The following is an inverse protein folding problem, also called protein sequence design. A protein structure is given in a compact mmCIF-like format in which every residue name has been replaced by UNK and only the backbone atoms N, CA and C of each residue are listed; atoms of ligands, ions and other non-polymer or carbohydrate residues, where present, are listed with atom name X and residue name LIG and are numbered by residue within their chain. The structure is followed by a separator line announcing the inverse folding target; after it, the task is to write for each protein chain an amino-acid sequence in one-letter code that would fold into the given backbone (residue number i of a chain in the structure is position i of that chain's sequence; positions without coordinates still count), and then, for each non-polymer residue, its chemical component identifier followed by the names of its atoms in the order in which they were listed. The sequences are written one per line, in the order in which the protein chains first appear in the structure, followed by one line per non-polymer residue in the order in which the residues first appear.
data_IF_157234504091
#
_entry.id   IF_157234504091
#
_cell.length_a   1.000
_cell.length_b   1.000
_cell.length_c   1.000
_cell.angle_alpha   90.00
_cell.angle_beta   90.00
_cell.angle_gamma   90.00
#
_symmetry.space_group_name_H-M   'P 1'
#
loop_
_entity.id
_entity.type
_entity.pdbx_description
1 polymer ?
#
# COMPACT_ATOMS: atom_id res chain seq x y z
N UNK A 1 18.52 32.57 -17.84
CA UNK A 1 18.88 31.33 -16.92
C UNK A 1 18.41 30.28 -17.45
N UNK A 2 18.92 28.58 -16.98
CA UNK A 2 18.17 27.71 -17.39
C UNK A 2 17.82 27.09 -16.46
N UNK A 3 16.85 26.53 -15.42
CA UNK A 3 16.34 26.15 -14.67
C UNK A 3 15.79 24.57 -14.79
N UNK A 4 16.00 24.01 -15.85
CA UNK A 4 15.42 22.60 -16.52
C UNK A 4 16.05 22.01 -17.64
N UNK A 5 16.97 20.97 -17.90
CA UNK A 5 17.25 20.03 -19.21
C UNK A 5 16.73 18.68 -18.92
N UNK A 6 15.68 18.07 -19.76
CA UNK A 6 15.42 16.75 -19.45
C UNK A 6 15.26 16.38 -20.93
N UNK A 7 15.10 14.93 -21.08
CA UNK A 7 15.25 13.95 -22.43
C UNK A 7 14.22 13.26 -22.16
N UNK A 8 12.93 12.60 -22.62
CA UNK A 8 12.40 11.68 -22.88
C UNK A 8 12.55 10.69 -23.33
N UNK A 9 12.06 9.36 -23.15
CA UNK A 9 12.44 8.23 -23.86
C UNK A 9 12.36 8.01 -25.38
N UNK A 10 11.78 9.21 -25.63
CA UNK A 10 10.81 9.54 -27.06
C UNK A 10 11.97 10.66 -27.71
N UNK A 11 12.79 10.86 -27.36
CA UNK A 11 14.09 11.62 -27.86
C UNK A 11 13.52 12.87 -27.88
N UNK A 12 12.87 13.48 -27.18
CA UNK A 12 12.54 14.98 -26.95
C UNK A 12 12.80 15.46 -26.28
N UNK A 13 13.99 16.30 -26.12
CA UNK A 13 14.66 17.29 -25.23
C UNK A 13 13.50 18.33 -25.20
N UNK A 14 13.40 18.77 -23.39
CA UNK A 14 13.01 19.86 -23.02
C UNK A 14 13.79 21.02 -22.09
N UNK A 15 13.67 21.94 -22.21
CA UNK A 15 15.08 23.40 -21.79
C UNK A 15 13.67 24.00 -21.48
N UNK A 16 13.77 24.40 -20.14
CA UNK A 16 12.69 25.28 -19.78
C UNK A 16 13.64 26.39 -19.18
N UNK A 17 13.44 27.86 -19.17
CA UNK A 17 14.41 28.82 -18.17
C UNK A 17 13.97 29.91 -18.52
N UNK A 18 14.27 31.18 -18.29
CA UNK A 18 13.82 32.55 -18.19
C UNK A 18 14.65 33.41 -18.60
N UNK A 19 14.38 34.78 -19.14
CA UNK A 19 15.32 35.61 -19.80
C UNK A 19 14.97 36.90 -19.21
N UNK A 20 16.00 37.61 -18.35
CA UNK A 20 15.83 39.01 -18.22
C UNK A 20 17.12 39.79 -18.85
N UNK A 21 15.94 40.89 -19.82
CA UNK A 21 17.39 41.79 -20.06
C UNK A 21 16.24 42.72 -20.77
N UNK A 22 16.97 43.69 -20.46
CA UNK A 22 16.35 45.26 -21.04
C UNK A 22 16.05 45.00 -22.70
N UNK A 23 16.70 44.41 -23.15
CA UNK A 23 16.42 43.73 -24.87
C UNK A 23 15.67 42.35 -24.72
N UNK A 24 14.53 42.27 -25.28
CA UNK A 24 14.10 40.79 -25.54
C UNK A 24 14.47 40.58 -26.58
N UNK A 25 14.62 39.23 -26.57
CA UNK A 25 15.16 38.31 -27.66
C UNK A 25 14.14 38.53 -28.69
N UNK A 26 14.43 38.86 -30.06
CA UNK A 26 13.68 39.29 -30.76
C UNK A 26 13.04 38.11 -31.40
N UNK A 27 14.17 36.80 -31.48
CA UNK A 27 14.19 35.86 -31.96
C UNK A 27 14.62 34.72 -31.00
N UNK A 28 14.50 33.52 -30.71
CA UNK A 28 14.74 32.27 -29.78
C UNK A 28 14.60 30.98 -31.08
N UNK A 29 15.56 30.71 -31.37
CA UNK A 29 15.85 29.44 -32.49
C UNK A 29 16.96 28.42 -31.84
N UNK A 30 16.59 26.79 -32.14
CA UNK A 30 17.38 25.80 -31.58
C UNK A 30 18.31 25.37 -32.80
N UNK A 31 19.50 25.51 -32.84
CA UNK A 31 20.22 24.98 -34.22
C UNK A 31 21.39 23.78 -33.48
N UNK A 32 22.07 22.90 -34.89
CA UNK A 32 22.51 21.72 -34.39
C UNK A 32 24.37 22.17 -34.56
N UNK A 33 24.61 22.08 -34.04
CA UNK A 33 26.53 21.70 -34.30
C UNK A 33 27.03 22.26 -35.75
N UNK A 34 25.91 21.58 -36.50
CA UNK A 34 26.20 21.60 -38.30
C UNK A 34 25.58 23.33 -38.41
N UNK A 35 25.50 23.82 -37.77
CA UNK A 35 24.82 25.35 -37.95
C UNK A 35 23.14 25.05 -38.25
N UNK A 36 22.77 24.21 -39.01
CA UNK A 36 21.31 23.99 -39.15
C UNK A 36 19.94 24.08 -37.84
N UNK A 37 19.05 25.10 -38.23
CA UNK A 37 18.03 25.40 -37.29
C UNK A 37 17.18 24.21 -37.15
N UNK A 38 17.41 23.29 -36.14
CA UNK A 38 16.02 22.38 -35.98
C UNK A 38 14.71 23.20 -35.36
N UNK A 39 13.81 22.24 -35.76
CA UNK A 39 12.43 22.29 -35.98
C UNK A 39 12.12 21.94 -34.29
N UNK A 40 11.47 23.32 -33.82
CA UNK A 40 11.24 23.53 -32.20
C UNK A 40 9.93 24.17 -31.44
N UNK A 41 9.34 23.61 -30.63
CA UNK A 41 8.27 24.51 -30.04
C UNK A 41 8.58 25.65 -29.05
N UNK A 42 8.34 26.58 -29.36
CA UNK A 42 8.76 27.81 -27.93
C UNK A 42 7.64 27.36 -27.37
N UNK A 43 7.60 28.10 -26.02
CA UNK A 43 6.45 28.65 -25.20
C UNK A 43 6.60 29.80 -24.44
N UNK A 44 6.44 30.65 -24.90
CA UNK A 44 6.69 31.95 -23.80
C UNK A 44 5.77 31.83 -22.35
N UNK A 45 5.86 32.46 -21.43
CA UNK A 45 5.21 32.33 -20.10
C UNK A 45 5.50 33.42 -19.04
N UNK A 46 4.79 33.97 -18.40
CA UNK A 46 5.47 34.83 -17.36
C UNK A 46 5.78 34.03 -15.73
N UNK A 47 6.66 34.86 -15.16
CA UNK A 47 7.22 34.44 -14.26
C UNK A 47 7.64 35.22 -12.99
N UNK A 48 6.46 35.48 -11.90
CA UNK A 48 6.08 36.41 -11.27
C UNK A 48 7.23 36.08 -10.16
N UNK A 49 7.82 34.77 -9.75
CA UNK A 49 8.75 34.61 -8.56
C UNK A 49 9.59 35.22 -9.23
N UNK A 50 9.86 35.69 -10.38
CA UNK A 50 11.33 36.14 -11.27
C UNK A 50 10.99 37.35 -11.13
N UNK A 51 9.86 38.30 -11.59
CA UNK A 51 9.53 39.56 -11.72
C UNK A 51 9.95 40.37 -10.06
N UNK A 52 9.71 39.27 -9.40
CA UNK A 52 9.62 39.45 -7.77
C UNK A 52 11.06 39.57 -7.33
N UNK A 53 11.48 38.85 -7.87
CA UNK A 53 13.21 38.65 -7.26
C UNK A 53 13.96 39.42 -8.04
N UNK A 54 13.92 39.90 -9.19
CA UNK A 54 14.00 41.31 -9.87
C UNK A 54 13.96 42.44 -9.63
N UNK A 55 13.01 42.87 -9.22
CA UNK A 55 12.16 43.88 -8.80
C UNK A 55 12.15 44.63 -9.90
N UNK A 56 11.31 43.80 -11.05
CA UNK A 56 10.46 44.26 -12.39
C UNK A 56 9.28 44.96 -12.25
N UNK A 57 9.95 46.19 -12.88
CA UNK A 57 8.62 47.03 -12.71
C UNK A 57 7.27 46.89 -13.55
N UNK A 58 6.20 47.03 -13.24
CA UNK A 58 4.44 46.62 -13.86
C UNK A 58 4.72 47.00 -15.15
N UNK A 59 5.25 48.17 -15.64
CA UNK A 59 5.25 48.60 -17.21
C UNK A 59 6.38 47.58 -17.88
N UNK A 60 7.15 46.98 -16.81
CA UNK A 60 8.23 46.13 -17.53
C UNK A 60 7.93 44.57 -17.33
N UNK A 61 7.09 44.19 -16.91
CA UNK A 61 6.24 42.90 -16.71
C UNK A 61 6.11 42.14 -17.99
N UNK A 62 6.24 41.42 -18.23
CA UNK A 62 6.56 40.46 -19.78
C UNK A 62 6.69 38.98 -19.95
N UNK A 63 6.67 38.29 -20.48
CA UNK A 63 6.91 36.84 -20.88
C UNK A 63 8.24 36.29 -20.87
N UNK A 64 9.00 36.55 -19.36
CA UNK A 64 10.10 36.27 -18.69
C UNK A 64 10.67 34.59 -18.86
N UNK A 65 9.69 33.84 -18.66
CA UNK A 65 9.94 32.54 -18.57
C UNK A 65 9.95 31.67 -20.40
N UNK A 66 10.48 30.87 -20.94
CA UNK A 66 10.66 29.88 -21.68
C UNK A 66 10.54 28.37 -21.53
N UNK A 67 10.15 27.62 -22.22
CA UNK A 67 9.76 26.15 -22.40
C UNK A 67 10.12 26.21 -24.18
N UNK A 68 11.62 25.71 -24.20
CA UNK A 68 11.32 24.92 -25.87
C UNK A 68 11.86 23.54 -25.73
N UNK A 69 10.87 23.07 -26.64
CA UNK A 69 10.93 21.28 -27.01
C UNK A 69 11.08 21.12 -28.71
N UNK A 70 12.14 19.92 -28.56
CA UNK A 70 13.18 19.70 -29.78
C UNK A 70 12.72 18.35 -30.04
N UNK A 71 12.26 17.69 -30.88
CA UNK A 71 12.57 16.33 -31.28
C UNK A 71 13.92 15.93 -31.54
N UNK A 72 15.01 15.04 -31.18
CA UNK A 72 16.14 14.79 -31.34
C UNK A 72 15.97 13.12 -31.89
N UNK A 73 15.41 12.53 -32.87
CA UNK A 73 15.05 11.35 -33.88
C UNK A 73 15.77 11.83 -34.82
N UNK A 74 15.89 12.72 -35.49
CA UNK A 74 16.65 13.04 -36.80
C UNK A 74 18.01 14.23 -36.07
N UNK A 75 18.41 13.89 -35.24
CA UNK A 75 19.92 14.44 -35.03
C UNK A 75 20.56 13.60 -34.34
N UNK A 76 22.22 13.35 -34.58
CA UNK A 76 23.23 12.69 -34.44
C UNK A 76 23.88 13.78 -33.43
N UNK A 77 23.41 15.12 -33.21
CA UNK A 77 24.27 15.99 -32.38
C UNK A 77 24.65 15.80 -31.10
N UNK A 78 25.80 15.54 -30.59
CA UNK A 78 25.83 15.61 -29.47
C UNK A 78 25.69 16.99 -28.40
N UNK A 79 25.72 17.89 -29.32
CA UNK A 79 25.20 19.48 -28.73
C UNK A 79 24.64 19.99 -29.81
N UNK A 80 23.48 21.00 -28.97
CA UNK A 80 22.78 21.42 -29.68
C UNK A 80 23.19 23.03 -28.71
N UNK A 81 22.49 23.83 -29.74
CA UNK A 81 22.70 26.04 -29.50
C UNK A 81 21.12 25.66 -29.39
N UNK A 82 20.83 26.73 -28.52
CA UNK A 82 20.00 27.13 -27.82
C UNK A 82 19.82 28.85 -28.37
N UNK A 83 19.88 29.66 -29.42
CA UNK A 83 20.23 31.02 -29.47
C UNK A 83 19.29 32.21 -29.51
N UNK A 84 19.44 32.92 -28.26
CA UNK A 84 18.40 34.12 -28.44
C UNK A 84 19.38 35.53 -29.18
N UNK A 85 18.41 35.88 -30.17
CA UNK A 85 18.67 36.87 -30.72
C UNK A 85 18.23 38.14 -30.65
N UNK A 86 18.72 39.09 -30.15
CA UNK A 86 17.66 40.80 -30.12
C UNK A 86 18.65 41.76 -31.07
N UNK A 87 18.23 42.57 -30.95
CA UNK A 87 19.34 43.98 -31.94
C UNK A 87 20.64 43.83 -32.13
N UNK A 88 21.44 44.20 -30.81
CA UNK A 88 22.62 44.25 -30.87
C UNK A 88 23.57 42.76 -29.98
N UNK A 89 22.59 42.27 -29.69
CA UNK A 89 22.94 41.27 -29.08
C UNK A 89 22.50 39.57 -29.01
N UNK A 90 23.55 38.19 -29.50
CA UNK A 90 23.03 37.37 -29.22
C UNK A 90 23.97 36.70 -28.55
N UNK A 91 23.07 35.49 -27.25
CA UNK A 91 23.21 35.07 -26.56
C UNK A 91 22.99 33.26 -27.06
N UNK A 92 24.44 32.50 -26.89
CA UNK A 92 23.95 31.48 -27.18
C UNK A 92 24.01 30.38 -25.79
N UNK A 93 23.12 29.44 -25.68
CA UNK A 93 23.58 28.35 -24.40
C UNK A 93 23.46 26.95 -25.19
N UNK A 94 24.41 26.36 -25.29
CA UNK A 94 25.01 25.13 -25.01
C UNK A 94 24.50 24.21 -23.93
N UNK A 95 23.37 23.01 -24.94
CA UNK A 95 22.64 21.76 -24.44
C UNK A 95 23.46 20.56 -24.57
N UNK A 96 24.35 19.92 -23.79
CA UNK A 96 25.27 19.08 -24.33
C UNK A 96 23.86 17.05 -23.89
N UNK A 97 23.76 17.11 -25.22
CA UNK A 97 22.78 15.91 -25.22
C UNK A 97 23.16 14.96 -25.22
N UNK A 98 24.60 14.46 -25.51
CA UNK A 98 24.84 13.16 -24.92
C UNK A 98 25.15 13.10 -23.53
N UNK A 99 25.72 13.89 -22.30
CA UNK A 99 25.78 14.37 -21.10
C UNK A 99 24.21 14.21 -20.24
N UNK A 100 23.26 15.10 -21.32
CA UNK A 100 22.09 14.21 -20.51
C UNK A 100 21.20 12.99 -20.69
N UNK A 101 21.45 12.61 -22.03
CA UNK A 101 21.24 10.74 -22.09
C UNK A 101 21.82 9.90 -21.25
N UNK A 102 23.11 10.22 -21.18
CA UNK A 102 24.02 9.30 -20.36
C UNK A 102 23.37 9.80 -18.84
N UNK A 103 23.31 10.59 -17.82
CA UNK A 103 22.94 11.14 -16.66
C UNK A 103 21.37 10.23 -16.69
N UNK A 104 20.88 10.11 -17.72
CA UNK A 104 19.11 9.25 -17.66
C UNK A 104 19.31 8.15 -17.76
N UNK A 105 20.65 7.42 -17.92
CA UNK A 105 20.83 5.96 -18.58
C UNK A 105 20.85 5.62 -16.51
N UNK A 106 20.17 4.39 -16.49
CA UNK A 106 20.21 3.53 -15.76
C UNK A 106 21.01 3.14 -14.80
N UNK A 107 22.32 2.98 -15.81
CA UNK A 107 23.64 2.74 -15.47
C UNK A 107 24.74 3.63 -14.03
N UNK A 108 24.33 5.18 -15.13
CA UNK A 108 24.56 6.21 -14.55
C UNK A 108 24.01 6.75 -12.86
N UNK A 109 22.16 6.40 -12.99
CA UNK A 109 22.00 6.83 -11.37
C UNK A 109 22.18 5.61 -10.75
N UNK A 110 22.69 4.32 -11.06
CA UNK A 110 23.63 3.38 -9.98
C UNK A 110 24.41 3.78 -9.38
N UNK A 111 25.85 4.05 -10.98
CA UNK A 111 27.00 4.51 -10.20
C UNK A 111 27.23 5.88 -9.17
N UNK A 112 26.23 6.74 -9.37
CA UNK A 112 25.65 8.24 -8.54
C UNK A 112 25.31 6.94 -7.18
N UNK A 113 24.42 6.69 -6.85
CA UNK A 113 23.71 5.53 -5.69
C UNK A 113 25.05 5.14 -4.86
N UNK A 114 25.83 4.59 -5.64
CA UNK A 114 27.12 4.35 -5.20
C UNK A 114 28.01 4.90 -4.92
N UNK A 115 28.68 5.96 -5.44
CA UNK A 115 29.41 7.51 -5.13
C UNK A 115 29.67 7.12 -3.29
N UNK A 116 31.20 7.78 -3.77
CA UNK A 116 31.55 8.02 -2.21
C UNK A 116 30.86 9.04 -1.72
N UNK A 117 29.96 9.88 -2.16
CA UNK A 117 29.52 10.75 -1.12
C UNK A 117 27.97 10.43 -0.70
N UNK A 118 27.56 8.81 -1.34
CA UNK A 118 26.58 8.07 -0.06
C UNK A 118 27.20 7.20 0.84
N UNK A 119 28.57 6.86 0.78
CA UNK A 119 28.96 5.43 1.02
C UNK A 119 28.86 5.88 2.74
N UNK A 120 28.44 6.81 3.07
CA UNK A 120 27.79 6.45 4.63
C UNK A 120 26.72 5.82 4.65
N UNK A 121 25.50 6.15 4.30
CA UNK A 121 24.35 6.26 4.15
C UNK A 121 23.88 4.85 3.34
N UNK A 122 24.74 4.54 2.63
CA UNK A 122 24.49 3.17 1.35
C UNK A 122 25.00 1.98 3.11
N UNK A 123 26.22 2.75 3.63
CA UNK A 123 26.93 1.69 4.60
C UNK A 123 25.26 1.63 5.86
N UNK A 124 25.11 2.52 5.84
CA UNK A 124 23.83 2.36 7.11
C UNK A 124 22.69 1.61 6.70
N UNK A 125 22.18 1.86 5.95
CA UNK A 125 21.51 1.22 4.90
C UNK A 125 21.46 -0.23 4.76
N UNK A 126 22.75 -0.97 4.16
CA UNK A 126 23.61 -2.43 4.30
C UNK A 126 23.30 -2.83 5.62
N UNK A 127 23.48 -2.04 6.40
CA UNK A 127 23.46 -2.77 8.10
C UNK A 127 21.83 -2.56 8.62
N UNK A 128 20.92 -1.90 8.14
CA UNK A 128 20.35 -2.01 8.92
C UNK A 128 19.27 -2.92 7.86
N UNK A 129 19.30 -3.15 6.54
CA UNK A 129 18.50 -3.91 5.90
C UNK A 129 18.94 -4.79 5.22
N UNK A 130 20.19 -5.22 4.89
CA UNK A 130 21.07 -6.01 4.15
C UNK A 130 21.55 -5.96 3.06
N UNK A 131 22.40 -6.51 2.39
CA UNK A 131 22.99 -6.43 1.05
C UNK A 131 21.99 -6.37 -0.29
N UNK A 132 20.97 -7.33 0.23
CA UNK A 132 20.80 -7.85 -1.03
C UNK A 132 19.09 -7.25 -1.18
N UNK A 133 18.84 -5.85 -0.09
CA UNK A 133 17.82 -4.73 -0.24
C UNK A 133 18.32 -3.41 -0.62
N UNK A 134 19.42 -3.24 -0.93
CA UNK A 134 20.73 -2.38 -1.32
C UNK A 134 20.92 -2.46 -2.68
N UNK A 135 21.18 -3.96 -2.83
CA UNK A 135 21.14 -4.23 -4.37
C UNK A 135 19.67 -4.09 -5.41
N UNK A 136 18.94 -4.37 -4.57
CA UNK A 136 17.69 -4.06 -5.04
C UNK A 136 16.97 -3.24 -5.12
N UNK A 137 17.23 -2.30 -4.25
CA UNK A 137 17.17 -0.51 -4.47
C UNK A 137 18.00 0.40 -5.63
N UNK A 138 18.73 -0.04 -5.55
CA UNK A 138 19.87 0.52 -6.71
C UNK A 138 19.39 -0.07 -7.84
N UNK A 139 18.62 -1.32 -8.20
CA UNK A 139 18.67 -1.85 -9.45
C UNK A 139 16.69 -1.16 -9.92
N UNK A 140 16.64 -1.34 -8.46
CA UNK A 140 15.06 -0.20 -9.05
C UNK A 140 14.98 1.06 -9.17
N UNK A 141 15.71 1.97 -8.50
CA UNK A 141 15.66 3.04 -8.37
C UNK A 141 15.11 3.82 -9.77
N UNK A 142 14.68 3.17 -10.82
CA UNK A 142 14.57 3.55 -12.68
C UNK A 142 13.22 3.49 -13.00
N UNK A 143 12.35 2.42 -12.45
CA UNK A 143 11.21 1.93 -12.40
C UNK A 143 9.67 3.07 -12.28
N UNK A 144 9.04 4.09 -13.67
CA UNK A 144 8.36 4.68 -12.89
C UNK A 144 6.56 4.65 -13.35
N UNK A 145 6.30 3.18 -12.85
CA UNK A 145 4.76 2.90 -12.65
C UNK A 145 4.66 2.75 -11.78
N UNK A 146 3.38 3.41 -11.27
CA UNK A 146 2.92 3.48 -9.94
C UNK A 146 2.61 2.05 -9.23
N UNK A 147 1.64 0.96 -10.28
CA UNK A 147 1.69 -0.10 -9.51
C UNK A 147 3.11 -1.15 -9.46
N UNK A 148 4.06 -1.01 -10.39
CA UNK A 148 5.68 -1.49 -10.08
C UNK A 148 6.26 -0.69 -8.80
N UNK A 149 6.14 0.81 -8.86
CA UNK A 149 7.03 1.09 -7.99
C UNK A 149 6.32 0.79 -6.09
N UNK A 150 4.93 0.58 -6.05
CA UNK A 150 4.80 -0.70 -5.01
C UNK A 150 5.42 -1.42 -4.59
N UNK A 151 4.93 -2.46 -5.54
CA UNK A 151 5.62 -4.02 -5.75
C UNK A 151 7.00 -3.88 -5.52
N UNK A 152 7.69 -3.00 -5.95
CA UNK A 152 9.06 -3.01 -5.13
C UNK A 152 9.34 -2.66 -4.00
N UNK A 153 8.69 -1.37 -3.41
CA UNK A 153 8.21 -1.22 -2.34
C UNK A 153 7.92 -2.16 -1.07
N UNK A 154 6.90 -2.88 -1.41
CA UNK A 154 6.81 -4.33 -0.93
C UNK A 154 7.68 -5.28 -0.73
N UNK A 155 8.27 -5.95 -1.94
CA UNK A 155 9.31 -6.39 -1.81
C UNK A 155 10.28 -6.08 -0.88
N UNK A 156 10.86 -5.01 -0.65
CA UNK A 156 11.79 -4.37 0.54
C UNK A 156 11.21 -4.58 2.14
N UNK A 157 10.08 -3.99 1.88
CA UNK A 157 9.56 -3.62 3.68
C UNK A 157 8.95 -5.20 3.92
N UNK A 158 8.42 -6.48 2.92
CA UNK A 158 8.19 -7.57 3.62
C UNK A 158 9.32 -8.80 4.40
N UNK A 159 9.34 -9.30 4.79
CA UNK A 159 10.59 -10.32 5.63
C UNK A 159 11.20 -11.32 5.05
N UNK A 160 12.62 -10.92 4.66
CA UNK A 160 13.11 -11.76 3.98
C UNK A 160 13.73 -13.19 4.84
N UNK A 161 14.02 -14.28 3.81
CA UNK A 161 14.06 -15.37 4.28
C UNK A 161 15.15 -15.67 5.42
N UNK A 162 16.27 -14.98 5.68
CA UNK A 162 17.40 -15.12 6.59
C UNK A 162 16.44 -14.72 7.97
N UNK A 163 15.20 -13.20 7.85
CA UNK A 163 14.89 -12.91 9.22
C UNK A 163 13.57 -13.84 9.31
N UNK A 164 13.12 -14.31 8.43
CA UNK A 164 11.97 -15.28 8.65
C UNK A 164 12.69 -17.43 9.44
N UNK A 165 13.46 -17.03 8.77
CA UNK A 165 14.70 -18.18 9.53
C UNK A 165 15.43 -18.03 11.25
N UNK A 166 14.86 -16.89 11.43
CA UNK A 166 15.64 -15.65 12.94
C UNK A 166 14.13 -16.19 13.53
N UNK A 167 13.45 -15.83 13.36
CA UNK A 167 11.66 -15.45 13.52
C UNK A 167 11.53 -16.93 14.03
N UNK A 168 11.40 -18.22 13.27
CA UNK A 168 11.11 -19.26 13.68
C UNK A 168 11.63 -20.28 15.06
N UNK A 169 13.09 -19.68 15.23
CA UNK A 169 14.12 -19.86 16.12
C UNK A 169 14.27 -18.92 17.54
N UNK A 170 12.72 -18.18 17.55
CA UNK A 170 12.43 -16.34 18.38
C UNK A 170 12.10 -17.40 19.56
N UNK A 171 12.35 -17.15 20.85
CA UNK A 171 11.41 -17.68 21.92
C UNK A 171 10.64 -15.79 22.39
N UNK A 172 9.79 -16.00 22.89
CA UNK A 172 8.96 -15.01 23.82
C UNK A 172 8.63 -15.84 24.95
N UNK A 173 8.93 -14.23 25.83
CA UNK A 173 8.50 -14.93 27.03
C UNK A 173 7.08 -15.20 27.15
N UNK A 174 6.42 -14.94 26.39
CA UNK A 174 4.97 -15.13 26.87
C UNK A 174 4.20 -15.38 25.34
N UNK A 175 3.76 -17.06 25.07
CA UNK A 175 3.68 -17.34 23.63
C UNK A 175 2.11 -18.11 23.60
N UNK A 176 1.38 -17.04 23.17
CA UNK A 176 -0.25 -17.23 23.58
C UNK A 176 -0.52 -17.30 22.08
N UNK A 177 -1.51 -19.25 22.52
CA UNK A 177 -2.43 -19.71 21.50
C UNK A 177 -3.11 -18.73 20.86
N UNK A 178 -2.71 -18.74 19.26
CA UNK A 178 -3.46 -17.51 18.50
C UNK A 178 -4.45 -18.53 17.73
N UNK A 179 -6.07 -18.28 17.67
CA UNK A 179 -6.99 -18.99 17.09
C UNK A 179 -7.62 -18.01 15.93
N UNK A 180 -7.21 -18.95 14.59
CA UNK A 180 -7.79 -17.84 13.78
C UNK A 180 -9.03 -18.51 13.22
N UNK A 181 -10.28 -17.69 13.09
CA UNK A 181 -11.38 -17.74 13.08
C UNK A 181 -11.99 -17.51 11.92
N UNK A 182 -12.30 -18.74 10.46
CA UNK A 182 -12.71 -17.96 9.17
C UNK A 182 -14.01 -18.96 8.94
N UNK A 183 -14.53 -18.44 7.62
CA UNK A 183 -16.05 -19.13 7.53
C UNK A 183 -15.49 -19.34 6.21
N UNK A 184 -15.61 -20.44 5.82
CA UNK A 184 -15.86 -20.83 4.28
C UNK A 184 -17.27 -20.93 3.55
N UNK A 185 -17.48 -20.31 2.53
CA UNK A 185 -18.63 -20.20 1.98
C UNK A 185 -18.85 -20.04 0.51
N UNK A 186 -17.70 -20.92 -0.21
CA UNK A 186 -17.57 -21.78 -1.25
C UNK A 186 -16.48 -22.68 -1.58
N UNK A 187 -16.54 -23.20 -2.63
CA UNK A 187 -15.78 -24.75 -2.93
C UNK A 187 -14.57 -24.39 -3.69
N UNK A 188 -14.33 -22.88 -3.69
CA UNK A 188 -12.79 -22.73 -4.59
C UNK A 188 -11.89 -23.47 -3.66
N UNK A 189 -11.02 -24.53 -3.77
CA UNK A 189 -10.01 -26.09 -3.10
C UNK A 189 -8.71 -24.62 -3.47
N UNK A 190 -8.61 -24.38 -4.45
CA UNK A 190 -7.34 -23.17 -4.82
C UNK A 190 -7.04 -22.30 -4.34
N UNK A 191 -8.17 -21.72 -3.60
CA UNK A 191 -7.77 -20.69 -2.87
C UNK A 191 -7.86 -20.93 -1.52
N UNK A 192 -8.72 -21.63 -0.94
CA UNK A 192 -8.78 -22.32 0.59
C UNK A 192 -7.21 -22.93 0.58
N UNK A 193 -6.88 -23.65 -0.49
CA UNK A 193 -5.53 -24.43 -0.03
C UNK A 193 -4.46 -23.08 -0.11
N UNK A 194 -4.37 -22.19 -0.38
CA UNK A 194 -3.13 -20.73 -0.99
C UNK A 194 -3.79 -20.18 0.43
N UNK A 195 -4.71 -20.07 0.66
CA UNK A 195 -5.07 -19.27 2.66
C UNK A 195 -4.25 -20.32 3.65
N UNK A 196 -4.94 -21.36 3.51
CA UNK A 196 -4.41 -22.73 4.51
C UNK A 196 -2.45 -23.14 4.84
N UNK A 197 -2.35 -22.99 3.48
CA UNK A 197 -0.55 -23.18 3.23
C UNK A 197 -0.32 -22.44 3.93
N UNK A 198 -0.42 -20.64 3.58
CA UNK A 198 0.24 -19.58 3.90
C UNK A 198 0.24 -19.43 5.62
N UNK A 199 -0.91 -20.21 6.02
CA UNK A 199 -1.30 -20.39 7.51
C UNK A 199 0.55 -21.40 8.61
N UNK A 200 0.14 -22.32 7.74
CA UNK A 200 1.05 -23.55 7.50
C UNK A 200 2.37 -23.06 7.34
N UNK A 201 2.82 -21.94 6.64
CA UNK A 201 4.57 -21.21 6.43
C UNK A 201 4.15 -20.33 7.85
N UNK A 202 3.86 -20.07 9.02
CA UNK A 202 3.89 -18.77 9.55
C UNK A 202 5.33 -19.18 10.13
N UNK A 203 5.81 -18.03 10.83
CA UNK A 203 7.04 -18.08 11.56
C UNK A 203 6.86 -18.31 12.95
N UNK A 204 5.36 -17.89 13.47
CA UNK A 204 5.16 -18.55 15.03
C UNK A 204 4.03 -19.74 14.70
N UNK A 205 4.62 -20.48 15.65
CA UNK A 205 3.99 -22.08 15.19
C UNK A 205 3.04 -21.92 16.54
N UNK A 206 2.61 -21.67 17.32
CA UNK A 206 1.63 -21.95 18.65
C UNK A 206 0.42 -20.81 17.99
N UNK A 207 -0.46 -21.43 16.95
CA UNK A 207 -1.89 -20.86 16.10
C UNK A 207 -2.30 -22.90 15.83
N UNK A 208 -3.49 -21.59 15.85
CA UNK A 208 -5.19 -22.57 15.19
C UNK A 208 -5.93 -22.02 14.64
N UNK A 209 -6.23 -23.32 13.39
CA UNK A 209 -7.12 -22.40 12.48
C UNK A 209 -8.55 -23.28 12.55
N UNK A 210 -9.64 -22.66 13.10
CA UNK A 210 -11.06 -22.86 13.13
C UNK A 210 -11.54 -22.34 12.01
N UNK A 211 -11.75 -23.49 11.29
CA UNK A 211 -12.68 -23.36 9.86
C UNK A 211 -14.24 -23.55 10.37
N UNK A 212 -15.19 -22.62 10.15
CA UNK A 212 -16.81 -23.56 9.87
C UNK A 212 -16.87 -23.42 8.34
N UNK A 213 -17.47 -24.74 7.83
CA UNK A 213 -17.65 -24.48 6.65
C UNK A 213 -19.37 -24.47 6.36
N UNK A 214 -19.25 -23.61 5.62
CA UNK A 214 -21.52 -23.12 5.15
C UNK A 214 -21.74 -23.39 4.16
N UNK A 215 -20.73 -23.95 3.31
CA UNK A 215 -20.76 -24.31 1.80
C UNK A 215 -22.01 -25.62 1.80
N UNK A 216 -22.64 -25.78 0.50
CA UNK A 216 -23.52 -26.55 0.02
C UNK A 216 -22.61 -27.93 -0.40
N UNK A 217 -22.84 -29.54 0.28
CA UNK A 217 -21.98 -30.30 0.02
C UNK A 217 -20.82 -30.88 0.94
N UNK A 218 -19.95 -31.73 0.79
CA UNK A 218 -18.95 -32.03 1.38
C UNK A 218 -17.80 -32.22 1.25
N UNK A 219 -17.60 -31.62 -0.30
CA UNK A 219 -16.58 -30.93 -0.90
C UNK A 219 -15.31 -30.50 0.11
N UNK A 220 -15.41 -29.29 0.80
CA UNK A 220 -15.01 -28.75 1.63
C UNK A 220 -14.14 -29.65 2.46
N UNK A 221 -15.05 -30.49 3.46
CA UNK A 221 -14.65 -31.17 4.38
C UNK A 221 -13.82 -32.48 3.86
N UNK A 222 -14.15 -32.91 2.35
CA UNK A 222 -13.54 -34.11 2.08
C UNK A 222 -12.13 -33.25 1.58
N UNK A 223 -11.55 -32.15 0.59
CA UNK A 223 -10.40 -31.83 0.36
C UNK A 223 -9.41 -31.67 2.13
N UNK A 224 -10.51 -30.91 2.87
CA UNK A 224 -9.29 -31.28 4.23
C UNK A 224 -8.87 -32.28 4.57
N UNK A 225 -9.65 -33.01 4.83
CA UNK A 225 -9.49 -34.55 4.77
C UNK A 225 -8.43 -34.67 4.58
N UNK A 226 -8.48 -35.18 2.86
CA UNK A 226 -7.39 -35.64 2.27
C UNK A 226 -6.31 -34.63 1.83
N UNK A 227 -6.44 -33.14 2.34
CA UNK A 227 -4.96 -32.37 2.23
C UNK A 227 -4.15 -32.25 3.50
N UNK A 228 -4.58 -32.02 3.93
CA UNK A 228 -4.44 -31.70 5.88
C UNK A 228 -4.50 -32.85 6.81
N UNK A 229 -4.74 -33.97 6.24
CA UNK A 229 -4.77 -35.05 7.18
C UNK A 229 -3.68 -34.73 8.35
N UNK A 230 -2.75 -34.14 8.60
CA UNK A 230 -1.50 -34.41 9.34
C UNK A 230 -1.39 -32.86 9.66
N UNK A 231 -2.14 -32.02 9.70
CA UNK A 231 -2.02 -30.73 9.98
C UNK A 231 -3.33 -30.72 11.35
N UNK A 232 -2.75 -31.09 12.64
CA UNK A 232 -3.00 -30.85 13.79
C UNK A 232 -3.60 -29.63 14.52
N UNK A 233 -3.07 -28.56 13.95
CA UNK A 233 -3.99 -27.05 14.00
C UNK A 233 -5.27 -26.72 13.38
N UNK A 234 -5.61 -28.15 12.62
CA UNK A 234 -6.38 -27.41 12.09
C UNK A 234 -7.62 -28.21 12.32
N UNK A 235 -9.07 -27.34 12.80
CA UNK A 235 -10.10 -27.73 13.47
C UNK A 235 -11.32 -27.30 12.66
N UNK A 236 -12.16 -28.25 12.16
CA UNK A 236 -12.97 -28.11 11.19
C UNK A 236 -14.77 -28.34 11.59
N UNK A 237 -15.58 -27.22 11.38
CA UNK A 237 -17.01 -28.04 11.45
C UNK A 237 -17.82 -27.59 10.37
N UNK A 238 -18.54 -28.44 9.92
CA UNK A 238 -19.30 -28.24 8.84
C UNK A 238 -20.66 -27.87 9.52
N UNK A 239 -21.36 -27.00 9.00
CA UNK A 239 -22.75 -25.54 9.58
C UNK A 239 -23.25 -26.42 8.69
N UNK A 240 -24.46 -27.15 9.55
CA UNK A 240 -25.43 -27.48 8.84
C UNK A 240 -26.84 -27.33 8.51
N UNK A 241 -26.88 -25.74 9.63
CA UNK A 241 -27.94 -24.68 9.37
C UNK A 241 -27.18 -23.59 8.70
N UNK A 242 -27.03 -23.07 7.50
CA UNK A 242 -26.94 -21.74 7.68
C UNK A 242 -27.28 -21.09 8.13
N UNK A 243 -27.07 -20.03 8.96
CA UNK A 243 -27.48 -18.88 10.02
C UNK A 243 -27.27 -17.50 10.01
N UNK A 244 -26.61 -17.12 8.48
CA UNK A 244 -26.17 -16.47 7.98
C UNK A 244 -24.41 -16.30 8.42
N UNK A 245 -24.07 -14.75 8.22
CA UNK A 245 -22.61 -14.77 8.11
C UNK A 245 -22.36 -14.94 9.87
N UNK A 246 -23.02 -13.76 10.86
CA UNK A 246 -22.58 -13.98 12.49
C UNK A 246 -22.80 -15.31 12.71
N UNK A 247 -24.26 -16.22 12.37
CA UNK A 247 -24.08 -17.31 12.69
C UNK A 247 -23.45 -18.48 12.61
N UNK A 248 -22.49 -18.44 11.35
CA UNK A 248 -21.65 -19.27 10.91
C UNK A 248 -20.39 -18.74 11.65
N UNK A 249 -19.62 -17.44 11.95
CA UNK A 249 -18.32 -16.52 12.76
C UNK A 249 -18.52 -17.25 13.90
N UNK A 250 -19.96 -17.26 15.09
CA UNK A 250 -19.97 -17.84 16.23
C UNK A 250 -20.06 -19.12 16.06
N UNK A 251 -19.89 -20.05 15.06
CA UNK A 251 -20.18 -21.52 15.23
C UNK A 251 -18.03 -22.16 14.69
N UNK A 252 -17.48 -21.07 13.96
CA UNK A 252 -15.92 -21.31 13.79
C UNK A 252 -15.58 -20.68 15.47
N UNK A 253 -16.19 -19.44 15.96
CA UNK A 253 -15.33 -18.98 17.38
C UNK A 253 -15.87 -20.29 18.31
N UNK A 254 -16.55 -21.07 18.30
CA UNK A 254 -16.78 -22.24 19.55
C UNK A 254 -15.39 -23.49 19.35
N UNK A 255 -14.72 -23.27 18.05
CA UNK A 255 -13.89 -23.83 18.52
C UNK A 255 -12.53 -23.43 18.61
N UNK A 256 -12.64 -22.04 19.02
CA UNK A 256 -11.11 -21.05 19.23
C UNK A 256 -10.91 -21.30 20.96
N UNK A 257 -9.78 -22.17 20.79
CA UNK A 257 -9.12 -22.44 22.17
C UNK A 257 -7.97 -21.89 22.43
N UNK A 258 -7.70 -20.35 21.83
CA UNK A 258 -6.74 -19.75 22.10
C UNK A 258 -6.86 -18.77 22.75
N UNK A 259 -5.57 -18.09 23.37
CA UNK A 259 -5.95 -16.92 24.55
C UNK A 259 -6.51 -15.15 23.51
N UNK A 260 -5.76 -15.57 22.30
CA UNK A 260 -5.65 -14.42 21.45
C UNK A 260 -7.10 -15.33 20.24
N UNK A 261 -8.04 -14.57 19.44
CA UNK A 261 -8.81 -14.71 18.30
C UNK A 261 -8.46 -13.70 17.64
N UNK A 262 -7.85 -14.72 15.73
CA UNK A 262 -7.83 -13.66 14.52
C UNK A 262 -8.58 -13.67 14.13
N UNK A 263 -9.33 -12.75 13.74
CA UNK A 263 -10.09 -12.67 12.10
C UNK A 263 -9.29 -13.11 11.35
N UNK A 264 -10.11 -13.36 10.22
CA UNK A 264 -9.80 -13.46 8.68
C UNK A 264 -10.34 -14.45 7.48
N UNK A 265 -10.99 -13.53 6.83
CA UNK A 265 -11.37 -14.27 5.66
C UNK A 265 -11.11 -15.38 5.12
N UNK A 266 -11.67 -16.37 4.07
CA UNK A 266 -11.27 -16.90 3.17
C UNK A 266 -10.38 -16.48 2.07
N UNK A 267 -10.37 -15.45 1.95
CA UNK A 267 -9.77 -14.37 0.85
C UNK A 267 -8.60 -13.96 1.26
N UNK A 268 -8.21 -14.32 2.39
CA UNK A 268 -6.99 -13.38 3.55
C UNK A 268 -5.94 -14.52 3.16
N UNK A 269 -4.89 -13.63 2.93
CA UNK A 269 -3.44 -14.69 2.50
C UNK A 269 -2.79 -13.68 3.96
N UNK A 270 -2.48 -14.41 5.01
CA UNK A 270 -0.85 -13.44 5.61
C UNK A 270 0.45 -13.83 4.89
N UNK A 271 0.94 -12.89 5.37
CA UNK A 271 3.05 -12.64 5.39
C UNK A 271 3.22 -14.15 6.42
N UNK A 272 4.37 -14.38 6.22
CA UNK A 272 5.04 -15.76 6.70
C UNK A 272 4.92 -15.27 7.80
N UNK A 273 5.03 -13.84 8.45
CA UNK A 273 5.78 -13.21 9.52
C UNK A 273 4.28 -12.88 10.50
N UNK A 274 3.24 -12.94 10.01
CA UNK A 274 2.44 -11.87 10.02
C UNK A 274 1.27 -12.70 11.68
N UNK A 275 1.36 -13.98 11.80
CA UNK A 275 1.36 -13.84 13.69
C UNK A 275 2.74 -13.90 14.41
N UNK A 276 4.11 -14.02 13.90
CA UNK A 276 5.14 -13.41 14.84
C UNK A 276 5.34 -11.91 15.41
N UNK A 277 4.44 -11.09 14.34
CA UNK A 277 4.53 -9.81 14.86
C UNK A 277 3.50 -9.46 15.52
N UNK A 278 2.09 -10.11 15.70
CA UNK A 278 1.13 -9.90 16.32
C UNK A 278 1.38 -10.22 17.89
N UNK A 279 2.47 -11.25 18.00
CA UNK A 279 3.03 -11.85 19.47
C UNK A 279 3.70 -11.08 19.85
N UNK A 280 4.43 -10.55 19.10
CA UNK A 280 5.54 -9.37 19.45
C UNK A 280 5.18 -8.29 20.00
N UNK A 281 3.77 -7.34 19.21
CA UNK A 281 2.91 -6.58 19.81
C UNK A 281 2.43 -7.35 20.93
N UNK A 282 1.83 -8.25 21.25
CA UNK A 282 1.27 -8.96 22.77
C UNK A 282 2.14 -8.92 23.65
N UNK A 283 3.75 -9.18 23.37
CA UNK A 283 4.53 -8.86 23.88
C UNK A 283 5.35 -8.18 24.68
N UNK A 284 5.42 -7.45 23.73
CA UNK A 284 6.38 -6.08 23.95
C UNK A 284 5.40 -4.53 24.64
N UNK A 285 4.04 -4.90 23.87
CA UNK A 285 3.55 -4.26 23.86
C UNK A 285 1.88 -3.88 24.72
N UNK A 286 2.00 -5.29 25.05
CA UNK A 286 0.70 -5.84 25.91
C UNK A 286 -0.35 -5.36 25.20
N UNK A 287 -0.64 -5.73 23.70
CA UNK A 287 -1.75 -5.59 23.39
C UNK A 287 -2.68 -6.04 23.43
N UNK A 288 -4.01 -6.03 23.68
CA UNK A 288 -5.50 -6.69 23.74
C UNK A 288 -6.32 -6.38 22.39
N UNK A 289 -5.86 -5.59 21.59
CA UNK A 289 -6.25 -5.71 20.43
C UNK A 289 -5.23 -5.03 19.09
N UNK A 290 -5.14 -5.90 17.73
CA UNK A 290 -3.99 -5.71 17.02
C UNK A 290 -4.55 -5.88 15.53
N UNK A 291 -4.70 -4.56 14.80
CA UNK A 291 -4.37 -4.99 13.23
C UNK A 291 -3.42 -4.14 12.94
N UNK A 292 -3.35 -4.66 11.30
CA UNK A 292 -1.86 -4.36 10.55
C UNK A 292 -2.71 -3.62 9.68
N UNK A 293 -1.59 -3.10 8.23
CA UNK A 293 -2.08 -2.58 7.14
C UNK A 293 -2.40 -3.88 5.95
N UNK A 294 -2.54 -3.69 5.03
CA UNK A 294 -2.99 -4.56 4.14
C UNK A 294 -3.11 -4.15 2.77
N UNK A 295 -3.19 -4.83 1.63
CA UNK A 295 -3.30 -4.48 0.23
C UNK A 295 -4.04 -5.81 -0.29
N UNK A 296 -4.30 -5.79 -2.01
CA UNK A 296 -4.35 -6.78 -2.94
C UNK A 296 -3.97 -7.38 -3.31
N UNK A 297 -4.05 -8.45 -3.31
CA UNK A 297 -3.63 -9.52 -4.39
C UNK A 297 -4.09 -10.19 -5.34
N UNK A 298 -3.61 -10.14 -6.91
CA UNK A 298 -4.41 -10.78 -7.96
C UNK A 298 -4.58 -12.54 -7.70
N UNK A 299 -5.81 -12.73 -8.50
CA UNK A 299 -6.45 -14.07 -8.06
C UNK A 299 -4.96 -15.05 -8.61
N UNK A 300 -4.15 -14.51 -9.33
CA UNK A 300 -2.81 -15.63 -9.46
C UNK A 300 -1.74 -15.43 -9.09
N UNK A 301 -1.89 -14.49 -7.54
CA UNK A 301 -1.00 -14.84 -6.38
C UNK A 301 0.49 -13.93 -6.87
N UNK A 302 0.73 -13.26 -7.77
CA UNK A 302 1.28 -12.49 -8.41
C UNK A 302 1.52 -10.77 -8.23
N UNK A 303 0.58 -10.32 -8.38
CA UNK A 303 0.53 -8.70 -8.54
C UNK A 303 -0.03 -7.93 -7.14
N UNK A 304 0.52 -7.37 -6.79
CA UNK A 304 -0.27 -6.92 -5.57
C UNK A 304 -0.70 -4.96 -5.96
N UNK A 305 -1.32 -4.71 -5.18
CA UNK A 305 -2.14 -3.09 -5.34
C UNK A 305 -2.95 -2.71 -4.35
N UNK A 306 -3.28 -1.98 -4.54
CA UNK A 306 -4.09 -1.00 -3.46
C UNK A 306 -3.98 -1.12 -2.16
N UNK A 307 -2.68 -0.84 -1.56
CA UNK A 307 -2.58 -0.91 -0.84
C UNK A 307 -3.12 -0.12 0.77
N UNK A 308 -3.95 -0.23 1.48
CA UNK A 308 -4.41 0.52 2.87
C UNK A 308 -2.95 0.50 3.95
N UNK A 309 -2.45 1.90 4.05
CA UNK A 309 -1.60 2.20 5.34
C UNK A 309 -2.93 3.00 6.28
N UNK A 310 -2.38 2.13 7.11
CA UNK A 310 -3.67 2.66 8.09
C UNK A 310 -3.30 3.48 9.04
N UNK A 311 -3.97 4.10 9.96
CA UNK A 311 -3.12 5.15 10.99
C UNK A 311 -3.46 4.34 12.19
N UNK A 312 -2.80 4.57 13.39
CA UNK A 312 -2.67 4.34 14.50
C UNK A 312 -4.33 4.63 15.35
N UNK A 313 -5.04 3.51 16.32
CA UNK A 313 -5.99 3.76 16.71
C UNK A 313 -6.52 4.86 16.51
N UNK A 314 -7.63 5.26 16.22
CA UNK A 314 -8.42 6.41 16.54
C UNK A 314 -9.82 6.37 16.51
N UNK A 315 -10.45 6.49 17.48
CA UNK A 315 -11.79 6.17 17.39
C UNK A 315 -12.77 7.20 17.06
N UNK A 316 -12.90 8.12 16.67
CA UNK A 316 -13.69 9.04 15.54
C UNK A 316 -13.08 8.51 14.22
N UNK A 317 -12.49 8.06 14.27
CA UNK A 317 -12.36 7.69 12.77
C UNK A 317 -12.67 5.84 12.36
N UNK A 318 -12.64 5.19 13.37
CA UNK A 318 -13.72 4.00 13.43
C UNK A 318 -15.67 4.35 13.15
N UNK A 319 -15.51 5.42 13.61
CA UNK A 319 -16.98 6.16 14.21
C UNK A 319 -17.43 6.33 12.45
N UNK A 320 -16.45 6.98 11.84
CA UNK A 320 -16.68 7.25 10.00
C UNK A 320 -16.77 6.13 9.17
N UNK A 321 -15.88 5.49 9.73
CA UNK A 321 -15.69 3.84 8.87
C UNK A 321 -15.29 2.54 9.65
N UNK A 322 -15.25 1.19 9.15
CA UNK A 322 -14.14 0.47 9.17
C UNK A 322 -13.02 0.40 8.64
N UNK A 323 -12.04 1.25 9.02
CA UNK A 323 -10.48 1.56 8.16
C UNK A 323 -10.10 0.34 9.06
N UNK A 324 -10.16 -0.39 10.09
CA UNK A 324 -9.35 -1.27 10.40
C UNK A 324 -9.25 -2.56 9.80
N UNK A 325 -10.27 -3.25 8.85
CA UNK A 325 -10.50 -4.08 7.87
C UNK A 325 -10.82 -5.51 8.32
N UNK A 326 -10.85 -6.40 7.64
CA UNK A 326 -11.21 -8.12 8.23
C UNK A 326 -9.74 -8.87 8.61
N UNK A 327 -8.28 -8.15 8.70
CA UNK A 327 -7.52 -9.13 9.81
C UNK A 327 -7.28 -8.28 10.92
N UNK A 328 -7.50 -8.70 11.63
CA UNK A 328 -7.51 -8.19 13.16
C UNK A 328 -7.91 -8.95 14.25
N UNK A 329 -7.22 -9.04 15.21
CA UNK A 329 -6.71 -9.96 16.70
C UNK A 329 -7.49 -9.52 17.92
N UNK A 330 -7.80 -9.89 18.72
CA UNK A 330 -8.16 -9.68 20.02
C UNK A 330 -8.12 -10.60 21.13
N UNK A 331 -7.63 -10.04 22.55
CA UNK A 331 -7.53 -10.78 23.56
C UNK A 331 -8.88 -11.84 23.95
N UNK A 332 -9.22 -12.73 23.83
CA UNK A 332 -10.39 -13.82 24.07
C UNK A 332 -11.39 -13.19 24.95
N UNK A 333 -10.59 -12.98 26.44
CA UNK A 333 -11.23 -12.80 27.86
C UNK A 333 -12.55 -10.87 26.97
N UNK A 334 -11.60 -10.56 26.06
CA UNK A 334 -12.40 -9.10 25.91
C UNK A 334 -13.62 -9.08 24.61
N UNK A 335 -13.11 -10.37 23.74
CA UNK A 335 -14.17 -10.54 23.17
C UNK A 335 -15.75 -11.37 23.72
N UNK A 336 -15.24 -12.34 24.57
CA UNK A 336 -16.10 -12.64 25.59
C UNK A 336 -16.97 -11.68 26.18
N UNK A 337 -16.43 -10.79 26.55
CA UNK A 337 -17.15 -9.79 27.42
C UNK A 337 -18.03 -8.71 26.42
N UNK A 338 -17.29 -8.55 24.71
CA UNK A 338 -18.01 -7.58 24.09
C UNK A 338 -19.35 -9.16 23.37
N UNK A 339 -19.47 -10.31 23.40
CA UNK A 339 -20.35 -10.94 23.34
C UNK A 339 -20.30 -11.70 21.72
N UNK A 340 -21.12 -12.21 21.69
CA UNK A 340 -21.05 -13.07 20.08
C UNK A 340 -21.41 -11.78 19.30
N UNK A 341 -21.28 -12.42 17.49
CA UNK A 341 -21.80 -11.64 16.62
C UNK A 341 -23.38 -11.66 16.72
N UNK A 342 -24.23 -10.63 16.16
CA UNK A 342 -25.49 -10.84 15.84
C UNK A 342 -25.86 -11.06 14.37
N UNK A 343 -26.36 -11.62 14.60
CA UNK A 343 -27.36 -11.45 12.71
C UNK A 343 -28.33 -10.03 12.47
N UNK A 344 -28.02 -9.58 13.47
CA UNK A 344 -28.86 -8.15 13.17
C UNK A 344 -28.02 -7.08 12.46
N UNK A 345 -26.63 -7.15 12.74
CA UNK A 345 -25.51 -6.41 12.08
C UNK A 345 -24.58 -7.53 10.85
N UNK A 346 -25.32 -8.64 10.31
CA UNK A 346 -25.10 -9.14 8.83
C UNK A 346 -25.16 -8.24 7.63
N UNK A 347 -23.73 -7.98 7.48
CA UNK A 347 -23.34 -7.19 6.29
C UNK A 347 -22.36 -5.94 7.30
N UNK A 348 -22.41 -6.01 8.16
CA UNK A 348 -21.12 -4.90 9.24
C UNK A 348 -21.04 -5.72 10.49
N UNK A 349 -20.76 -7.15 10.18
CA UNK A 349 -21.02 -7.69 11.65
C UNK A 349 -18.98 -7.39 12.61
N UNK A 350 -18.51 -7.30 11.13
CA UNK A 350 -17.22 -7.00 11.72
C UNK A 350 -17.14 -5.58 12.12
N UNK A 351 -17.41 -4.60 11.56
CA UNK A 351 -17.71 -3.26 12.25
C UNK A 351 -17.92 -3.15 13.60
N UNK A 352 -19.76 -4.03 13.92
CA UNK A 352 -20.20 -3.87 14.97
C UNK A 352 -19.50 -4.36 16.09
N UNK A 353 -18.85 -5.75 15.80
CA UNK A 353 -18.18 -6.45 16.79
C UNK A 353 -16.46 -5.77 16.90
N UNK A 354 -16.36 -4.76 16.02
CA UNK A 354 -14.78 -3.78 16.51
C UNK A 354 -15.37 -2.48 17.29
N UNK A 355 -16.33 -1.97 16.97
CA UNK A 355 -17.11 -0.96 17.81
C UNK A 355 -17.18 -1.84 19.66
N UNK A 356 -17.54 -2.85 19.84
CA UNK A 356 -18.21 -3.53 20.88
C UNK A 356 -17.14 -4.21 21.55
N UNK A 357 -15.71 -4.53 21.12
CA UNK A 357 -14.21 -4.75 21.50
C UNK A 357 -13.54 -3.50 21.84
N UNK A 358 -13.52 -2.84 20.79
CA UNK A 358 -12.72 -0.80 21.52
C UNK A 358 -13.43 -0.64 22.22
N UNK A 359 -14.71 -0.82 22.90
CA UNK A 359 -15.43 -0.06 23.82
C UNK A 359 -14.40 -1.31 25.34
N UNK A 360 -14.03 -2.35 25.02
CA UNK A 360 -13.96 -2.93 26.05
C UNK A 360 -11.91 -3.18 26.46
N UNK A 361 -11.63 -2.77 25.08
CA UNK A 361 -9.86 -2.74 24.70
C UNK A 361 -9.42 -2.02 25.77
N UNK A 362 -7.95 -1.67 26.42
CA UNK A 362 -7.90 -0.69 26.92
C UNK A 362 -5.91 -0.30 26.18
N UNK A 363 -5.53 -0.89 25.29
CA UNK A 363 -4.39 -1.02 25.05
C UNK A 363 -4.43 -1.93 23.14
N UNK A 364 -5.10 -0.61 22.23
CA UNK A 364 -4.96 -1.42 20.92
C UNK A 364 -4.23 -0.97 19.66
N UNK A 365 -3.52 -1.48 19.08
CA UNK A 365 -2.09 -1.70 18.56
C UNK A 365 -2.27 -1.76 17.05
N UNK A 366 -2.02 -0.98 16.66
CA UNK A 366 -1.32 -0.45 15.02
C UNK A 366 -0.26 -1.24 15.33
N UNK A 367 0.43 -2.32 13.69
CA UNK A 367 1.50 -2.58 13.16
C UNK A 367 1.36 -2.17 11.74
N UNK A 368 2.21 -0.95 12.30
CA UNK A 368 2.30 -0.48 10.40
C UNK A 368 2.89 -1.32 9.34
N UNK A 369 2.80 -2.19 9.33
CA UNK A 369 3.00 -3.33 8.02
C UNK A 369 2.46 -3.72 7.10
N UNK A 370 1.97 -3.72 5.86
CA UNK A 370 1.74 -5.09 5.20
C UNK A 370 1.85 -6.43 5.85
N UNK A 371 0.82 -6.97 6.45
CA UNK A 371 1.03 -8.30 7.42
C UNK A 371 0.12 -9.31 6.53
N UNK A 372 -1.28 -8.81 5.59
CA UNK A 372 -2.26 -9.53 4.84
C UNK A 372 -2.21 -9.07 3.55
N UNK A 373 -2.87 -10.17 2.68
CA UNK A 373 -2.85 -9.63 1.42
C UNK A 373 -4.65 -9.97 0.76
N UNK A 374 -5.86 -9.46 0.89
CA UNK A 374 -7.12 -9.39 0.23
C UNK A 374 -6.94 -10.08 -1.59
N UNK A 375 -7.11 -11.31 -1.64
CA UNK A 375 -7.68 -11.90 -3.02
C UNK A 375 -8.86 -11.08 -3.39
N UNK A 376 -8.64 -10.44 -4.86
CA UNK A 376 -9.83 -9.83 -5.08
C UNK A 376 -10.91 -10.73 -5.77
N UNK A 377 -12.19 -10.14 -4.75
CA UNK A 377 -13.43 -11.34 -5.24
C UNK A 377 -13.65 -11.06 -6.57
N UNK A 378 -14.33 -11.27 -7.43
CA UNK A 378 -14.91 -10.98 -8.85
C UNK A 378 -16.51 -10.40 -8.04
N UNK A 379 -17.05 -10.99 -7.27
CA UNK A 379 -18.53 -10.90 -6.94
C UNK A 379 -18.88 -9.78 -6.52
N UNK A 380 -19.48 -9.01 -7.70
CA UNK A 380 -20.43 -7.46 -7.42
C UNK A 380 -21.49 -8.02 -6.56
N UNK A 381 -21.16 -7.30 -5.54
CA UNK A 381 -22.25 -6.86 -4.43
C UNK A 381 -23.20 -6.26 -5.23
N UNK A 382 -24.56 -6.49 -4.99
CA UNK A 382 -25.28 -6.08 -5.46
C UNK A 382 -25.56 -4.21 -4.69
N UNK A 383 -26.50 -3.76 -5.74
CA UNK A 383 -26.68 -2.33 -5.06
C UNK A 383 -28.14 -2.63 -3.51
N UNK A 384 -28.28 -3.48 -3.55
CA UNK A 384 -29.20 -3.70 -2.50
C UNK A 384 -28.72 -4.11 -1.43
N UNK A 385 -27.55 -4.95 -1.51
CA UNK A 385 -27.16 -5.65 -0.55
C UNK A 385 -26.37 -4.53 -0.01
N UNK A 386 -25.42 -3.80 -0.99
CA UNK A 386 -24.81 -2.56 -0.53
C UNK A 386 -25.24 -1.70 0.27
N UNK A 387 -27.13 -1.39 -0.03
CA UNK A 387 -28.25 -0.59 0.92
C UNK A 387 -28.17 -0.64 2.21
N UNK A 388 -28.31 -2.47 2.36
CA UNK A 388 -28.19 -3.40 3.74
C UNK A 388 -27.30 -3.75 4.29
N UNK A 389 -26.19 -3.31 3.95
CA UNK A 389 -24.62 -3.25 5.12
C UNK A 389 -24.78 -2.28 5.41
N UNK A 390 -24.90 -1.01 4.28
CA UNK A 390 -24.56 0.14 5.26
C UNK A 390 -25.49 0.62 6.48
N UNK A 391 -26.66 0.58 6.06
CA UNK A 391 -27.88 0.73 7.04
C UNK A 391 -27.22 -0.44 8.28
N UNK A 392 -27.31 -1.75 8.34
CA UNK A 392 -26.46 -2.54 9.40
C UNK A 392 -24.98 -1.93 10.23
N UNK A 393 -24.02 -1.30 9.29
CA UNK A 393 -23.39 -0.35 9.84
C UNK A 393 -23.69 0.63 10.79
N UNK A 394 -24.84 1.41 9.98
CA UNK A 394 -25.70 2.94 10.78
C UNK A 394 -25.95 2.12 11.71
N UNK A 395 -27.23 1.10 11.74
CA UNK A 395 -27.28 0.48 13.35
C UNK A 395 -26.23 0.12 14.29
N UNK A 396 -25.43 -0.06 13.97
CA UNK A 396 -23.91 -0.93 14.60
C UNK A 396 -23.40 0.38 15.47
N UNK A 397 -23.35 1.44 14.58
CA UNK A 397 -22.73 2.85 14.92
C UNK A 397 -23.70 3.74 15.96
N UNK A 398 -25.09 3.49 15.40
CA UNK A 398 -26.38 4.04 16.85
C UNK A 398 -26.16 3.36 18.19
N UNK A 399 -25.64 2.40 18.37
CA UNK A 399 -26.31 1.05 18.89
C UNK A 399 -24.58 1.67 19.92
N UNK A 400 -23.62 1.78 19.17
CA UNK A 400 -21.91 1.98 19.87
C UNK A 400 -22.63 3.18 20.61
N UNK A 401 -23.23 4.55 19.87
CA UNK A 401 -23.30 5.72 20.74
C UNK A 401 -24.20 5.45 21.84
N UNK A 402 -25.12 4.78 22.06
CA UNK A 402 -26.05 4.21 23.18
C UNK A 402 -25.49 3.42 24.33
N UNK A 403 -24.57 2.84 23.97
CA UNK A 403 -23.27 1.97 25.18
C UNK A 403 -22.56 3.32 25.25
N UNK A 404 -22.13 3.78 24.75
CA UNK A 404 -21.11 5.01 24.86
C UNK A 404 -21.18 5.94 25.22
N UNK A 405 -22.67 6.35 26.06
CA UNK A 405 -23.38 7.60 26.34
C UNK A 405 -23.04 8.56 25.56
N UNK A 406 -23.28 8.68 24.14
CA UNK A 406 -23.10 9.36 23.15
C UNK A 406 -24.23 10.28 22.88
N UNK A 407 -24.32 11.62 22.89
CA UNK A 407 -25.62 12.06 22.22
C UNK A 407 -25.12 12.10 20.59
N UNK A 408 -25.52 11.73 19.97
CA UNK A 408 -24.69 11.63 18.84
C UNK A 408 -25.81 10.30 17.80
N UNK A 409 -26.03 11.60 16.52
CA UNK A 409 -26.99 10.14 15.55
C UNK A 409 -26.14 9.69 14.44
N UNK A 410 -26.59 8.59 13.65
CA UNK A 410 -25.49 8.03 12.59
C UNK A 410 -26.44 8.75 11.17
N UNK A 411 -25.74 8.79 10.08
CA UNK A 411 -26.21 9.28 8.79
C UNK A 411 -25.33 8.48 7.95
N UNK A 412 -26.22 8.49 6.86
CA UNK A 412 -25.84 7.52 5.46
C UNK A 412 -24.98 8.68 4.47
N UNK A 413 -23.57 8.47 4.29
CA UNK A 413 -23.31 9.62 3.68
C UNK A 413 -23.75 9.26 2.23
N UNK A 414 -23.55 10.71 1.32
CA UNK A 414 -24.72 10.59 -0.17
C UNK A 414 -23.50 10.24 -0.91
N UNK A 415 -21.98 9.96 -0.39
CA UNK A 415 -20.87 9.78 -1.17
C UNK A 415 -19.72 8.82 -0.69
N UNK A 416 -19.82 7.45 -1.34
CA UNK A 416 -18.61 6.74 -0.84
C UNK A 416 -17.60 7.46 -0.42
N UNK A 417 -17.26 7.56 0.49
CA UNK A 417 -15.63 7.63 1.21
C UNK A 417 -14.83 7.09 0.73
#
# INVERSE_FOLDING_TARGET
HIDEEQITQESILTVRGWVVNQLEPDEIFVQGTDGKVLECTITRQRRPDVEEAKGISEEEKRNLGFSITVNLENTNDQNICICFRGKDVQKIYTVNVKKIKRENTGLYQQMKLLSLKNRQKNQEYIKKNGIGRFIRYVRNSQLKDGNQDYEDWLKDHVAFRKELKRQRNAVFSYSPLISIVMVVTDTDEQRLKSVIDAYTEQTYGNWQLCLADACEGEETGEFLRKKYKKEIRLSYKKVTENNGISGNLNASLKLAMGEYVLFAGQEIIPEPDALFQMVKAITEKKADMIYTDEDEISADGKHYSEPEFKPDFNLFRLRENNYIGQFWAIRKEILEQAGKFDPEYDGAQDYDMLLRCSEQAENIVHIPKILCHSMKAENLITEEQEKKNWEAGRKALEEHYRRAEVSATAELADKKG
#
